data_IF_930935082326
#
_entry.id   IF_930935082326
#
_cell.length_a   1.000
_cell.length_b   1.000
_cell.length_c   1.000
_cell.angle_alpha   90.00
_cell.angle_beta   90.00
_cell.angle_gamma   90.00
#
_symmetry.space_group_name_H-M   'P 1'
#
loop_
_entity.id
_entity.type
_entity.pdbx_description
1 polymer ?
#
# COMPACT_ATOMS: atom_id res chain seq x y z
N UNK A 1 -10.03 12.51 8.55
CA UNK A 1 -8.55 13.53 9.49
C UNK A 1 -7.37 12.92 8.60
N UNK A 2 -6.56 13.91 8.20
CA UNK A 2 -5.18 13.99 7.68
C UNK A 2 -4.40 12.98 8.26
N UNK A 3 -3.85 11.85 7.28
CA UNK A 3 -2.96 10.99 7.68
C UNK A 3 -1.34 11.22 7.27
N UNK A 4 -1.29 12.31 8.19
CA UNK A 4 0.57 12.95 7.70
C UNK A 4 1.75 11.78 7.35
N UNK A 5 1.64 10.20 7.78
CA UNK A 5 2.50 9.76 7.35
C UNK A 5 1.98 9.10 5.89
N UNK A 6 0.81 8.98 5.62
CA UNK A 6 0.57 8.65 4.37
C UNK A 6 0.56 9.96 3.38
N UNK A 7 0.15 10.74 3.45
CA UNK A 7 0.56 11.95 3.06
C UNK A 7 2.00 12.06 2.35
N UNK A 8 2.94 12.08 3.46
CA UNK A 8 4.35 12.07 3.33
C UNK A 8 5.00 11.28 2.35
N UNK A 9 4.42 9.68 2.58
CA UNK A 9 4.46 8.50 1.68
C UNK A 9 4.06 8.75 0.38
N UNK A 10 2.72 9.46 0.30
CA UNK A 10 2.43 9.22 -1.32
C UNK A 10 3.03 10.41 -1.99
N UNK A 11 3.36 11.91 -1.26
CA UNK A 11 3.62 12.61 -2.08
C UNK A 11 5.31 12.10 -2.32
N UNK A 12 5.95 11.02 -1.56
CA UNK A 12 7.41 10.48 -2.14
C UNK A 12 7.17 9.51 -3.05
N UNK A 13 6.10 8.72 -3.67
CA UNK A 13 5.99 7.82 -4.47
C UNK A 13 5.35 8.05 -5.77
N UNK A 14 4.52 9.31 -5.38
CA UNK A 14 3.34 9.60 -6.57
C UNK A 14 4.23 9.33 -7.64
N UNK A 15 5.32 10.16 -7.86
CA UNK A 15 6.04 10.77 -9.26
C UNK A 15 6.53 8.78 -9.61
N UNK A 16 6.90 8.01 -8.86
CA UNK A 16 7.24 6.67 -8.97
C UNK A 16 5.83 5.95 -9.43
N UNK A 17 4.95 5.72 -9.01
CA UNK A 17 3.86 5.25 -9.37
C UNK A 17 3.56 5.43 -10.81
N UNK A 18 3.50 7.16 -10.88
CA UNK A 18 2.60 7.34 -12.57
C UNK A 18 3.86 6.87 -13.26
N UNK A 19 5.03 7.29 -13.35
CA UNK A 19 6.11 6.46 -14.11
C UNK A 19 5.92 4.98 -14.51
N UNK A 20 5.64 4.18 -13.60
CA UNK A 20 5.25 3.16 -13.58
C UNK A 20 3.83 2.57 -14.46
N UNK A 21 2.94 3.40 -13.66
CA UNK A 21 1.51 3.37 -14.72
C UNK A 21 1.50 4.00 -16.20
N UNK A 22 2.37 4.72 -16.60
CA UNK A 22 2.67 5.18 -17.52
C UNK A 22 3.23 4.16 -18.84
N UNK A 23 4.21 3.05 -17.78
CA UNK A 23 5.72 2.49 -18.74
C UNK A 23 4.62 0.52 -18.64
N UNK A 24 3.28 0.37 -18.13
CA UNK A 24 2.22 -0.68 -18.36
C UNK A 24 1.27 -0.53 -18.85
N UNK A 25 0.60 -1.58 -19.27
CA UNK A 25 -0.75 -1.60 -19.40
C UNK A 25 -1.73 -1.66 -18.58
N UNK A 26 -2.08 -1.07 -17.82
CA UNK A 26 -2.85 -0.42 -16.39
C UNK A 26 -3.92 -1.48 -16.20
N UNK A 27 -4.79 -1.65 -17.71
CA UNK A 27 -6.56 -1.79 -17.38
C UNK A 27 -5.95 -3.70 -17.34
N UNK A 28 -4.99 -4.21 -18.03
CA UNK A 28 -4.60 -5.64 -17.89
C UNK A 28 -4.52 -5.76 -16.28
N UNK A 29 -3.27 -4.87 -15.96
CA UNK A 29 -2.46 -5.65 -14.53
C UNK A 29 -3.62 -4.85 -13.88
N UNK A 30 -4.77 -4.18 -13.80
CA UNK A 30 -6.19 -4.38 -12.72
C UNK A 30 -6.98 -5.69 -13.37
N UNK A 31 -7.21 -6.15 -14.59
CA UNK A 31 -7.98 -6.88 -14.27
C UNK A 31 -7.39 -8.72 -14.20
N UNK A 32 -6.24 -8.32 -14.58
CA UNK A 32 -5.34 -9.78 -13.52
C UNK A 32 -5.53 -9.63 -11.97
N UNK A 33 -5.35 -8.99 -11.44
CA UNK A 33 -5.46 -8.36 -9.83
C UNK A 33 -6.80 -8.32 -9.68
N UNK A 34 -7.54 -8.16 -9.98
CA UNK A 34 -9.27 -8.32 -9.80
C UNK A 34 -9.32 -9.87 -10.17
N UNK A 35 -9.10 -10.49 -10.82
CA UNK A 35 -9.31 -11.86 -10.94
C UNK A 35 -8.57 -12.65 -10.01
N UNK A 36 -7.25 -12.53 -9.75
CA UNK A 36 -6.54 -12.90 -8.02
C UNK A 36 -7.18 -12.91 -6.96
N UNK A 37 -7.84 -11.73 -6.78
CA UNK A 37 -8.46 -11.47 -5.69
C UNK A 37 -9.55 -12.07 -5.46
N UNK A 38 -10.49 -12.10 -6.72
CA UNK A 38 -11.77 -12.99 -6.55
C UNK A 38 -11.49 -14.50 -6.84
N UNK A 39 -10.65 -14.99 -6.92
CA UNK A 39 -10.03 -16.51 -6.59
C UNK A 39 -9.07 -16.84 -5.40
N UNK A 40 -8.64 -15.71 -4.83
CA UNK A 40 -8.12 -15.69 -3.34
C UNK A 40 -8.35 -14.48 -2.25
N UNK A 41 -9.78 -14.94 -1.70
CA UNK A 41 -10.20 -13.86 -1.24
C UNK A 41 -9.58 -13.49 0.31
N UNK A 42 -9.04 -14.87 0.95
CA UNK A 42 -7.93 -15.12 2.01
C UNK A 42 -6.92 -14.88 1.73
N UNK A 43 -6.41 -14.49 0.63
CA UNK A 43 -4.87 -14.54 0.41
C UNK A 43 -3.82 -14.10 1.80
N UNK A 44 -3.20 -14.25 2.25
CA UNK A 44 -2.27 -13.99 3.11
C UNK A 44 -0.77 -13.67 2.88
N UNK A 45 0.15 -12.31 3.05
CA UNK A 45 1.07 -12.89 1.99
C UNK A 45 2.15 -13.05 2.78
N UNK A 46 2.98 -14.00 2.64
CA UNK A 46 4.23 -14.47 2.63
C UNK A 46 4.97 -13.26 2.96
N UNK A 47 6.19 -13.79 3.96
CA UNK A 47 7.40 -13.05 3.77
C UNK A 47 8.36 -12.83 2.42
N UNK A 48 8.40 -13.91 2.30
CA UNK A 48 9.25 -14.91 1.17
C UNK A 48 8.90 -15.12 -0.31
N UNK A 49 7.06 -14.32 0.05
CA UNK A 49 6.41 -14.65 -1.56
C UNK A 49 7.58 -13.97 -2.73
N UNK A 50 7.48 -14.90 -3.72
CA UNK A 50 8.40 -14.29 -5.33
C UNK A 50 7.18 -14.33 -5.72
N UNK A 51 6.28 -14.28 -5.91
CA UNK A 51 5.60 -13.90 -7.02
C UNK A 51 5.13 -12.18 -7.09
N UNK A 52 5.93 -11.49 -8.39
CA UNK A 52 5.58 -10.25 -8.79
C UNK A 52 4.53 -9.59 -8.38
N UNK A 53 3.61 -10.49 -8.79
CA UNK A 53 2.38 -9.63 -8.92
C UNK A 53 1.76 -9.08 -6.98
N UNK A 54 2.28 -10.02 -6.30
CA UNK A 54 2.02 -9.76 -4.96
C UNK A 54 3.23 -8.86 -4.62
N UNK A 55 4.43 -8.77 -4.91
CA UNK A 55 5.16 -8.26 -4.33
C UNK A 55 4.74 -6.44 -4.94
N UNK A 56 4.31 -5.93 -6.15
CA UNK A 56 4.12 -4.57 -5.91
C UNK A 56 3.00 -4.17 -4.79
N UNK A 57 1.63 -5.00 -4.45
CA UNK A 57 1.37 -5.05 -3.49
C UNK A 57 1.79 -4.77 -2.10
N UNK A 58 3.32 -5.64 -1.76
CA UNK A 58 3.31 -5.84 -1.14
C UNK A 58 4.60 -4.69 -0.56
N UNK A 59 5.05 -3.90 -1.83
CA UNK A 59 6.16 -2.74 -1.68
C UNK A 59 5.13 -1.63 -1.62
N UNK A 60 4.35 -1.48 -1.69
CA UNK A 60 3.68 -0.53 -2.32
C UNK A 60 2.13 -0.27 -0.77
N UNK A 61 2.56 -1.01 0.08
CA UNK A 61 2.04 -1.05 1.59
C UNK A 61 2.98 -1.19 2.45
N UNK A 62 4.73 -1.54 2.15
CA UNK A 62 5.41 -1.86 2.90
C UNK A 62 6.89 -1.92 2.14
N UNK A 63 7.01 -0.43 2.03
CA UNK A 63 8.16 0.18 1.82
C UNK A 63 8.94 0.50 3.07
N UNK A 64 9.57 -0.47 3.16
CA UNK A 64 11.34 -0.58 4.31
C UNK A 64 11.76 0.51 4.74
N UNK A 65 12.35 0.95 3.38
CA UNK A 65 13.28 2.14 4.16
C UNK A 65 12.38 3.54 4.45
N UNK A 66 11.27 3.74 3.81
CA UNK A 66 10.45 4.29 4.20
C UNK A 66 10.14 4.38 5.72
N UNK A 67 9.66 3.11 6.49
CA UNK A 67 9.18 2.92 7.66
C UNK A 67 10.13 3.23 8.35
N UNK A 68 11.59 2.63 8.24
CA UNK A 68 12.66 2.83 8.94
C UNK A 68 13.11 4.42 9.16
N UNK A 69 12.93 5.53 7.82
CA UNK A 69 13.13 6.52 8.64
C UNK A 69 11.94 7.41 9.09
N UNK A 70 10.85 7.10 9.39
CA UNK A 70 9.91 7.15 10.18
C UNK A 70 10.47 7.23 11.76
N UNK A 71 9.88 8.11 12.74
CA UNK A 71 10.23 8.29 14.11
C UNK A 71 9.01 7.29 14.92
N UNK A 72 9.38 7.25 16.30
CA UNK A 72 8.47 6.21 16.69
C UNK A 72 7.08 6.98 16.51
N UNK A 73 6.73 8.18 16.97
CA UNK A 73 5.60 8.57 16.70
C UNK A 73 4.86 8.31 15.24
N UNK A 74 5.52 8.65 14.52
CA UNK A 74 5.08 7.70 13.02
C UNK A 74 4.53 6.75 12.57
N UNK A 75 5.76 5.54 13.62
CA UNK A 75 4.99 4.15 13.23
C UNK A 75 4.53 4.11 14.25
N UNK A 76 4.02 4.51 15.07
CA UNK A 76 2.32 4.66 15.47
C UNK A 76 1.21 5.06 15.03
N UNK A 77 1.96 5.94 14.06
CA UNK A 77 0.81 6.51 13.32
C UNK A 77 0.63 5.89 12.29
N UNK A 78 1.55 5.13 11.94
CA UNK A 78 1.37 4.37 10.33
C UNK A 78 0.64 2.63 10.71
N UNK A 79 1.40 2.18 12.08
CA UNK A 79 0.75 1.11 12.66
C UNK A 79 -0.67 1.38 13.03
N UNK A 80 -1.46 2.46 13.33
CA UNK A 80 -2.90 2.32 13.78
C UNK A 80 -3.36 2.82 12.38
N UNK A 81 -2.74 3.38 10.63
CA UNK A 81 -3.26 3.82 9.89
C UNK A 81 -4.42 2.15 9.02
N UNK A 82 -5.19 2.95 7.96
CA UNK A 82 -5.90 2.00 7.36
C UNK A 82 -5.56 1.79 5.53
N UNK A 83 -5.93 1.15 5.17
CA UNK A 83 -5.39 1.40 3.72
C UNK A 83 -6.35 2.47 3.07
N UNK A 84 -8.01 2.65 3.28
CA UNK A 84 -8.46 3.94 3.24
C UNK A 84 -8.10 4.87 3.10
N UNK A 85 -7.81 5.42 4.31
CA UNK A 85 -6.82 6.62 4.93
C UNK A 85 -5.35 6.49 3.51
N UNK A 86 -4.81 5.84 3.05
CA UNK A 86 -4.26 5.72 2.13
C UNK A 86 -4.46 6.63 0.81
N UNK A 87 -5.89 5.77 0.42
CA UNK A 87 -6.53 6.18 -0.60
C UNK A 87 -6.75 6.92 -1.08
N UNK A 88 -7.50 7.58 0.22
CA UNK A 88 -8.31 9.40 0.54
C UNK A 88 -6.36 10.21 0.24
N UNK A 89 -5.61 10.03 0.90
CA UNK A 89 -4.34 10.90 0.36
C UNK A 89 -3.63 10.64 -0.57
N UNK A 90 -4.43 9.83 -1.89
CA UNK A 90 -3.88 9.44 -3.23
C UNK A 90 -5.13 10.34 -4.38
N UNK A 91 -6.11 10.27 -3.60
CA UNK A 91 -7.16 10.93 -4.57
C UNK A 91 -7.50 12.53 -5.20
N UNK A 92 -6.59 13.12 -4.16
CA UNK A 92 -6.29 14.74 -4.70
C UNK A 92 -5.62 14.77 -5.99
N UNK A 93 -4.60 13.61 -6.46
CA UNK A 93 -3.37 13.39 -6.85
C UNK A 93 -4.18 12.63 -8.50
N UNK A 94 -5.47 11.78 -8.51
CA UNK A 94 -6.12 11.26 -8.92
C UNK A 94 -7.24 12.48 -9.84
N UNK A 95 -7.51 13.59 -9.21
CA UNK A 95 -7.93 14.48 -10.54
C UNK A 95 -7.39 15.30 -11.16
N UNK A 96 -6.15 14.50 -11.18
CA UNK A 96 -5.12 15.21 -12.08
C UNK A 96 -4.49 14.24 -12.86
N UNK A 97 -4.33 13.27 -12.40
CA UNK A 97 -3.86 11.91 -13.36
C UNK A 97 -4.88 10.65 -13.19
N UNK A 98 -5.37 10.83 -14.31
CA UNK A 98 -6.28 9.55 -14.61
C UNK A 98 -5.64 8.31 -14.41
N UNK A 99 -4.95 7.94 -14.41
CA UNK A 99 -4.12 6.62 -13.70
C UNK A 99 -3.84 6.34 -12.43
N UNK A 100 -4.17 7.21 -11.80
CA UNK A 100 -3.72 7.45 -10.36
C UNK A 100 -5.65 7.21 -10.26
N UNK A 101 -6.42 7.44 -10.81
CA UNK A 101 -8.12 7.78 -10.39
C UNK A 101 -8.27 6.44 -10.91
N UNK A 102 -7.93 5.79 -11.55
CA UNK A 102 -8.09 4.33 -11.78
C UNK A 102 -7.26 3.25 -10.73
N UNK A 103 -6.07 3.71 -10.11
CA UNK A 103 -5.94 2.74 -9.09
C UNK A 103 -6.97 3.29 -7.89
N UNK A 104 -7.03 4.45 -7.21
CA UNK A 104 -8.09 4.51 -6.33
C UNK A 104 -9.40 3.71 -6.65
N UNK A 105 -9.81 3.86 -7.71
CA UNK A 105 -11.21 3.08 -7.30
C UNK A 105 -11.25 1.21 -7.48
N UNK A 106 -10.05 0.86 -8.42
CA UNK A 106 -9.48 -0.40 -8.00
C UNK A 106 -9.24 -0.58 -6.43
N UNK A 107 -8.66 0.07 -5.63
CA UNK A 107 -8.40 -0.24 -4.41
C UNK A 107 -9.55 -0.05 -3.62
N UNK A 108 -10.12 0.87 -3.69
CA UNK A 108 -11.84 1.14 -2.94
C UNK A 108 -12.64 0.12 -3.13
N UNK A 109 -12.56 -0.41 -4.58
CA UNK A 109 -13.77 -1.59 -5.10
C UNK A 109 -13.71 -2.73 -4.51
N UNK A 110 -12.14 -3.20 -3.93
CA UNK A 110 -11.12 -4.24 -3.24
C UNK A 110 -10.63 -3.60 -1.78
N UNK A 111 -11.57 -2.79 -1.15
CA UNK A 111 -10.65 -2.25 0.31
C UNK A 111 -10.11 -2.98 1.18
N UNK A 112 -11.63 -3.98 1.83
CA UNK A 112 -11.55 -4.85 2.41
C UNK A 112 -10.34 -6.40 2.50
N UNK A 113 -10.27 -6.51 0.91
CA UNK A 113 -9.13 -7.65 0.82
C UNK A 113 -7.50 -6.82 1.09
N UNK A 114 -7.78 -5.61 0.61
CA UNK A 114 -6.17 -4.76 1.10
C UNK A 114 -6.00 -4.44 2.41
N UNK A 115 -6.93 -4.04 2.99
CA UNK A 115 -6.78 -3.74 4.34
C UNK A 115 -6.63 -5.84 5.48
N UNK A 116 -6.97 -6.14 4.50
CA UNK A 116 -6.37 -7.51 5.54
C UNK A 116 -5.11 -7.77 5.11
N UNK A 117 -4.64 -7.54 3.71
CA UNK A 117 -3.50 -7.81 3.04
C UNK A 117 -1.98 -6.49 4.23
N UNK A 118 -2.62 -5.42 4.31
CA UNK A 118 -1.86 -4.43 4.76
C UNK A 118 -1.99 -4.97 6.65
N UNK A 119 -3.48 -5.51 7.17
CA UNK A 119 -3.13 -5.72 8.57
C UNK A 119 -2.29 -7.10 8.87
N UNK A 120 -2.02 -8.00 7.98
CA UNK A 120 -1.08 -9.18 8.52
C UNK A 120 0.09 -8.85 8.04
N UNK A 121 0.68 -8.09 7.30
CA UNK A 121 2.03 -7.14 6.97
C UNK A 121 2.66 -6.28 8.12
N UNK A 122 1.63 -5.67 8.42
CA UNK A 122 1.91 -4.59 9.30
C UNK A 122 2.17 -5.68 10.69
N UNK A 123 1.46 -6.78 11.18
CA UNK A 123 1.67 -7.31 12.54
C UNK A 123 3.08 -7.68 12.29
N UNK A 124 3.79 -8.45 10.76
CA UNK A 124 5.24 -8.50 10.84
C UNK A 124 6.24 -7.42 10.96
N UNK A 125 5.73 -6.83 10.27
CA UNK A 125 6.37 -5.67 10.17
C UNK A 125 6.53 -4.84 11.54
N UNK A 126 5.77 -4.66 12.78
CA UNK A 126 5.75 -4.12 13.94
C UNK A 126 6.31 -5.00 15.31
N UNK A 127 6.37 -6.50 14.07
CA UNK A 127 7.09 -7.69 15.09
C UNK A 127 8.43 -7.02 14.99
N UNK A 128 9.13 -6.91 13.84
CA UNK A 128 10.48 -6.63 13.46
C UNK A 128 11.13 -5.75 14.12
N UNK A 129 10.29 -4.40 14.10
CA UNK A 129 10.62 -3.15 14.39
C UNK A 129 10.61 -3.27 15.98
N UNK A 130 10.31 -3.78 16.76
CA UNK A 130 10.06 -4.40 18.26
C UNK A 130 11.11 -4.68 18.40
N UNK A 131 11.59 -6.09 17.55
CA UNK A 131 13.08 -6.48 18.22
C UNK A 131 14.86 -5.53 17.92
N UNK A 132 14.13 -4.52 17.11
CA UNK A 132 15.20 -3.79 16.91
C UNK A 132 15.20 -2.48 17.80
N UNK A 133 14.38 -3.02 18.70
CA UNK A 133 14.40 -1.58 19.93
C UNK A 133 13.08 -0.75 19.37
N UNK A 134 12.33 -0.31 18.78
CA UNK A 134 11.56 0.82 19.01
C UNK A 134 10.46 0.41 19.60
N UNK A 135 10.01 1.47 20.11
CA UNK A 135 8.96 1.64 20.82
C UNK A 135 7.76 2.00 20.09
N UNK A 136 6.77 1.09 19.59
CA UNK A 136 5.83 1.24 19.12
C UNK A 136 4.42 0.23 19.86
#
# INVERSE_FOLDING_TARGET
MTNLVWRRYVSEMIEKWLRWCRNVHLPSHIDVMNRFIALTPGYIPKRDTTDSDVALVKDMLWDEQFLLGLSDKGLQVWANSTVGELVDEMRPYGERFPEIEVICDFMDSNLSWFERVYAFGRADIIKFLRSEGRNI
#
